data_IF_924299651061
#
_entry.id   IF_924299651061
#
_cell.length_a   1.000
_cell.length_b   1.000
_cell.length_c   1.000
_cell.angle_alpha   90.00
_cell.angle_beta   90.00
_cell.angle_gamma   90.00
#
_symmetry.space_group_name_H-M   'P 1'
#
loop_
_entity.id
_entity.type
_entity.pdbx_description
1 polymer ?
#
# COMPACT_ATOMS: atom_id res chain seq x y z
N UNK A 1 -22.37 -23.72 11.29
CA UNK A 1 -21.82 -22.18 11.15
C UNK A 1 -21.35 -21.61 12.61
N UNK A 2 -20.09 -21.33 12.24
CA UNK A 2 -18.93 -20.94 13.76
C UNK A 2 -19.92 -19.81 14.64
N UNK A 3 -19.97 -20.75 15.64
CA UNK A 3 -20.43 -19.55 16.91
C UNK A 3 -19.19 -18.34 17.42
N UNK A 4 -18.45 -18.17 16.54
CA UNK A 4 -17.51 -17.07 16.91
C UNK A 4 -17.22 -16.40 15.90
N UNK A 5 -16.89 -15.58 16.17
CA UNK A 5 -17.02 -14.50 14.54
C UNK A 5 -15.98 -12.80 15.17
N UNK A 6 -14.60 -12.62 14.60
CA UNK A 6 -13.95 -11.19 14.51
C UNK A 6 -14.11 -10.58 13.12
N UNK A 7 -14.78 -9.51 14.13
CA UNK A 7 -14.94 -8.09 13.57
C UNK A 7 -13.76 -6.82 13.60
N UNK A 8 -13.25 -6.86 12.58
CA UNK A 8 -12.33 -5.80 12.55
C UNK A 8 -12.63 -4.33 11.59
N UNK A 9 -12.42 -3.48 12.50
CA UNK A 9 -13.00 -2.35 11.86
C UNK A 9 -11.72 -1.32 11.36
N UNK A 10 -11.55 -0.62 10.53
CA UNK A 10 -9.89 0.02 10.32
C UNK A 10 -10.64 1.38 9.94
N UNK A 11 -10.12 2.82 10.32
CA UNK A 11 -10.05 4.07 9.70
C UNK A 11 -9.09 4.85 9.29
N UNK A 12 -9.06 5.70 9.09
CA UNK A 12 -7.58 6.80 8.68
C UNK A 12 -7.96 8.30 8.66
N UNK A 13 -6.88 9.04 9.04
CA UNK A 13 -7.05 10.33 9.22
C UNK A 13 -5.59 10.69 8.32
N UNK A 14 -5.23 12.22 8.24
CA UNK A 14 -4.25 12.64 7.74
C UNK A 14 -3.15 12.63 8.75
N UNK A 15 -3.19 11.93 10.08
CA UNK A 15 -2.39 12.01 11.49
C UNK A 15 -2.18 10.94 12.08
N UNK A 16 -2.98 9.22 11.53
CA UNK A 16 -2.70 8.29 11.75
C UNK A 16 -4.33 7.56 11.37
N UNK A 17 -3.53 6.37 11.47
CA UNK A 17 -4.86 5.33 10.74
C UNK A 17 -4.79 3.81 11.50
N UNK A 18 -5.69 3.18 11.92
CA UNK A 18 -5.52 2.11 12.26
C UNK A 18 -7.03 0.46 12.39
N UNK A 19 -6.69 -0.22 13.02
CA UNK A 19 -7.61 -1.11 13.08
C UNK A 19 -8.15 -1.78 14.87
N UNK A 20 -9.40 -1.88 15.09
CA UNK A 20 -9.69 -2.65 16.41
C UNK A 20 -10.80 -3.93 16.05
N UNK A 21 -10.37 -4.57 17.03
CA UNK A 21 -10.76 -5.93 16.33
C UNK A 21 -11.73 -6.86 17.91
N UNK A 22 -13.10 -7.31 17.32
CA UNK A 22 -13.88 -7.92 18.52
C UNK A 22 -14.19 -9.16 18.05
N UNK A 23 -13.94 -10.15 19.09
CA UNK A 23 -14.48 -11.22 19.22
C UNK A 23 -16.53 -11.24 19.44
N UNK A 24 -17.21 -11.83 18.33
CA UNK A 24 -18.16 -11.83 18.89
C UNK A 24 -18.87 -13.37 18.46
N UNK A 25 -19.76 -13.32 19.36
CA UNK A 25 -20.06 -14.97 20.20
C UNK A 25 -21.46 -15.37 20.80
N UNK A 26 -21.98 -16.30 20.41
CA UNK A 26 -23.12 -16.57 21.26
C UNK A 26 -22.86 -17.35 22.79
N UNK A 27 -23.21 -16.85 23.46
CA UNK A 27 -23.66 -17.69 25.02
C UNK A 27 -24.25 -19.30 25.05
N UNK A 28 -24.18 -19.88 26.57
CA UNK A 28 -24.98 -20.92 26.74
C UNK A 28 -26.86 -20.34 26.78
N UNK A 29 -26.49 -18.98 27.07
CA UNK A 29 -28.16 -18.14 27.20
C UNK A 29 -28.52 -18.12 26.12
N UNK A 30 -27.99 -18.42 24.80
CA UNK A 30 -27.99 -17.59 23.24
C UNK A 30 -28.30 -16.15 23.57
N UNK A 31 -27.52 -15.51 24.59
CA UNK A 31 -27.33 -14.20 24.23
C UNK A 31 -25.92 -14.00 23.45
N UNK A 32 -26.07 -12.61 22.58
CA UNK A 32 -24.83 -12.06 21.99
C UNK A 32 -23.89 -11.64 22.70
N UNK A 33 -23.25 -11.64 22.47
CA UNK A 33 -21.69 -10.92 23.21
C UNK A 33 -20.40 -10.31 22.33
N UNK A 34 -19.77 -8.97 22.50
CA UNK A 34 -18.85 -8.78 22.07
C UNK A 34 -17.56 -8.52 23.03
N UNK A 35 -16.61 -8.93 22.79
CA UNK A 35 -15.54 -8.47 23.65
C UNK A 35 -14.50 -8.13 22.61
N UNK A 36 -13.77 -6.87 23.28
CA UNK A 36 -12.34 -6.59 22.90
C UNK A 36 -11.10 -7.33 22.66
N UNK A 37 -10.77 -7.70 21.54
CA UNK A 37 -9.28 -8.35 21.43
C UNK A 37 -8.08 -7.64 21.25
N UNK A 38 -7.60 -7.05 20.25
CA UNK A 38 -6.96 -5.68 20.70
C UNK A 38 -7.08 -4.71 19.06
N UNK A 39 -6.22 -3.87 19.24
CA UNK A 39 -6.00 -2.49 18.55
C UNK A 39 -4.84 -2.11 18.30
N UNK A 40 -4.98 -1.70 16.51
CA UNK A 40 -3.05 -1.16 16.54
C UNK A 40 -3.20 -0.43 15.69
N UNK A 41 -2.34 0.77 15.79
CA UNK A 41 -2.82 1.86 15.15
C UNK A 41 -1.01 2.14 14.33
N UNK A 42 -1.01 3.38 13.85
CA UNK A 42 0.47 3.65 13.00
C UNK A 42 0.04 5.14 12.71
N UNK A 43 1.32 6.25 13.11
CA UNK A 43 1.33 7.37 12.79
C UNK A 43 1.34 7.67 10.75
N UNK A 44 0.36 8.32 10.65
CA UNK A 44 0.39 8.13 8.85
C UNK A 44 1.90 8.70 8.24
N UNK A 45 2.18 8.63 7.37
CA UNK A 45 3.49 8.39 6.34
C UNK A 45 3.70 10.07 6.56
N UNK A 46 5.28 10.39 6.70
CA UNK A 46 5.56 12.11 6.30
C UNK A 46 5.07 12.43 4.95
N UNK A 47 5.25 11.26 4.12
CA UNK A 47 5.37 11.48 2.72
C UNK A 47 3.75 11.51 2.59
N UNK A 48 2.89 12.82 2.36
CA UNK A 48 1.59 12.72 2.20
C UNK A 48 0.84 11.92 1.29
N UNK A 49 0.19 10.97 1.83
CA UNK A 49 -0.74 10.07 0.97
C UNK A 49 -2.26 10.41 0.97
N UNK A 50 -3.27 10.53 -0.03
CA UNK A 50 -4.44 10.99 -0.46
C UNK A 50 -5.32 9.90 1.06
N UNK A 51 -6.08 10.58 1.33
CA UNK A 51 -7.00 10.00 2.43
C UNK A 51 -7.34 8.47 1.72
N UNK A 52 -8.33 7.99 1.20
CA UNK A 52 -8.40 7.09 0.45
C UNK A 52 -7.48 5.76 0.22
N UNK A 53 -5.98 6.29 0.25
CA UNK A 53 -4.78 5.39 0.38
C UNK A 53 -4.45 5.29 1.80
N UNK A 54 -4.68 6.36 2.74
CA UNK A 54 -4.50 5.68 3.86
C UNK A 54 -5.47 5.08 4.48
N UNK A 55 -6.90 5.24 4.15
CA UNK A 55 -7.92 4.31 4.44
C UNK A 55 -7.53 2.93 4.04
N UNK A 56 -7.18 2.59 2.73
CA UNK A 56 -6.65 1.51 2.22
C UNK A 56 -5.29 0.79 3.09
N UNK A 57 -4.59 1.66 3.76
CA UNK A 57 -3.58 1.02 4.72
C UNK A 57 -3.85 0.80 5.82
N UNK A 58 -5.37 1.16 6.16
CA UNK A 58 -5.62 0.37 7.26
C UNK A 58 -6.31 -0.64 7.17
N UNK A 59 -7.08 -0.28 6.05
CA UNK A 59 -7.84 -1.83 5.54
C UNK A 59 -6.33 -2.92 5.91
N UNK A 60 -5.20 -2.87 5.01
CA UNK A 60 -4.32 -3.70 5.31
C UNK A 60 -3.56 -3.85 6.41
N UNK A 61 -3.83 -3.31 7.18
CA UNK A 61 -2.97 -2.96 8.42
C UNK A 61 -4.37 -4.49 9.30
N UNK A 62 -5.55 -4.04 9.04
CA UNK A 62 -6.80 -5.06 9.90
C UNK A 62 -6.52 -5.97 9.22
N UNK A 63 -6.40 -6.42 7.79
CA UNK A 63 -6.10 -8.04 7.30
C UNK A 63 -5.36 -8.60 7.83
N UNK A 64 -4.06 -8.02 7.73
CA UNK A 64 -2.91 -9.39 7.94
C UNK A 64 -2.77 -8.73 10.04
N UNK A 65 -3.61 -8.39 10.89
CA UNK A 65 -3.73 -8.52 12.38
C UNK A 65 -4.47 -9.81 12.46
N UNK A 66 -5.72 -9.34 12.05
CA UNK A 66 -6.47 -10.44 11.59
C UNK A 66 -6.32 -11.56 11.20
N UNK A 67 -5.15 -12.23 10.47
CA UNK A 67 -4.67 -13.30 10.14
C UNK A 67 -3.85 -13.75 11.28
N UNK A 68 -3.14 -13.20 11.63
CA UNK A 68 -2.13 -13.19 12.86
C UNK A 68 -2.72 -13.66 14.04
N UNK A 69 -4.17 -13.38 14.64
CA UNK A 69 -4.97 -13.22 15.56
C UNK A 69 -5.52 -14.73 15.40
N UNK A 70 -6.32 -14.87 14.57
CA UNK A 70 -6.66 -16.38 13.73
C UNK A 70 -5.67 -17.26 14.05
N UNK A 71 -4.81 -16.83 13.75
CA UNK A 71 -3.26 -18.16 13.81
C UNK A 71 -3.03 -18.34 15.16
N UNK A 72 -3.25 -17.92 16.23
CA UNK A 72 -3.49 -17.93 17.48
C UNK A 72 -4.54 -18.37 18.16
N UNK A 73 -5.91 -18.28 17.83
CA UNK A 73 -6.92 -18.93 18.35
C UNK A 73 -6.92 -20.03 18.44
N UNK A 74 -7.74 -21.53 19.59
CA UNK A 74 -7.75 -22.51 19.64
C UNK A 74 -9.02 -22.76 18.74
N UNK A 75 -10.01 -22.17 18.10
CA UNK A 75 -11.25 -22.37 17.83
C UNK A 75 -11.22 -21.49 16.19
N UNK A 76 -11.97 -21.98 15.17
CA UNK A 76 -12.50 -21.32 14.58
C UNK A 76 -13.25 -20.38 14.38
N UNK A 77 -12.93 -19.36 14.14
CA UNK A 77 -14.07 -17.71 13.95
C UNK A 77 -14.20 -17.30 12.32
N UNK A 78 -15.33 -17.16 12.22
CA UNK A 78 -15.44 -16.23 10.91
C UNK A 78 -14.90 -14.91 11.14
N UNK A 79 -14.24 -14.14 10.03
CA UNK A 79 -13.83 -12.99 9.97
C UNK A 79 -14.70 -12.22 9.11
N UNK A 80 -14.88 -10.74 9.34
CA UNK A 80 -15.33 -9.48 8.95
C UNK A 80 -14.82 -8.69 9.08
N UNK A 81 -15.03 -7.66 7.89
CA UNK A 81 -14.02 -6.44 7.90
C UNK A 81 -15.15 -5.14 7.44
N UNK A 82 -14.84 -3.87 8.50
CA UNK A 82 -15.95 -2.65 8.46
C UNK A 82 -14.59 -1.80 8.08
N UNK A 83 -15.73 -0.96 7.19
CA UNK A 83 -14.89 0.35 6.44
C UNK A 83 -16.14 1.36 6.44
N UNK A 84 -15.85 2.81 7.26
CA UNK A 84 -16.78 3.77 6.18
C UNK A 84 -16.50 4.53 5.37
N UNK A 85 -15.90 3.65 4.39
CA UNK A 85 -14.99 4.58 3.35
C UNK A 85 -15.85 3.80 2.25
N UNK A 86 -16.50 4.34 0.72
CA UNK A 86 -17.03 3.55 0.08
C UNK A 86 -15.88 3.44 -1.03
N UNK A 87 -15.00 4.39 -1.23
CA UNK A 87 -13.96 4.22 -2.09
C UNK A 87 -13.21 2.68 -1.79
N UNK A 88 -12.62 2.76 -0.84
CA UNK A 88 -12.00 1.66 -0.18
C UNK A 88 -12.77 0.02 -0.33
N UNK A 89 -14.51 0.29 -0.15
CA UNK A 89 -15.34 -1.03 -0.07
C UNK A 89 -15.18 -1.04 -1.47
N UNK A 90 -15.12 -0.64 -2.38
CA UNK A 90 -15.31 -0.54 -3.84
C UNK A 90 -13.83 -1.06 -4.70
N UNK A 91 -12.54 -0.08 -3.80
CA UNK A 91 -11.23 -1.13 -4.57
C UNK A 91 -11.07 -2.28 -3.93
N UNK A 92 -11.99 -2.75 -2.73
CA UNK A 92 -11.81 -4.34 -2.59
C UNK A 92 -11.98 -5.16 -3.10
N UNK A 93 -13.31 -4.74 -3.90
CA UNK A 93 -14.36 -5.52 -4.42
C UNK A 93 -14.16 -6.08 -5.78
N UNK A 94 -13.55 -4.86 -6.45
CA UNK A 94 -13.41 -4.54 -7.77
C UNK A 94 -12.02 -5.40 -8.36
N UNK A 95 -12.14 -5.22 -9.94
CA UNK A 95 -10.52 -5.85 -10.39
C UNK A 95 -9.45 -5.26 -10.63
N UNK A 96 -8.63 -5.48 -9.51
CA UNK A 96 -7.63 -4.75 -8.55
C UNK A 96 -6.45 -4.33 -10.13
N UNK A 97 -6.52 -4.79 -11.09
CA UNK A 97 -6.02 -5.04 -12.47
C UNK A 97 -6.04 -3.59 -13.03
N UNK A 98 -7.06 -2.56 -13.30
CA UNK A 98 -7.37 -1.51 -13.61
C UNK A 98 -6.46 -0.58 -12.33
N UNK A 99 -6.13 -0.48 -11.45
CA UNK A 99 -5.83 0.34 -10.75
C UNK A 99 -4.41 0.84 -10.47
N UNK A 100 -3.95 2.43 -10.39
CA UNK A 100 -2.37 2.76 -10.36
C UNK A 100 -1.83 1.71 -9.76
N UNK A 101 -0.91 1.78 -9.48
CA UNK A 101 0.23 0.50 -8.99
C UNK A 101 0.02 0.11 -7.42
N UNK A 102 -0.02 2.00 -6.50
CA UNK A 102 0.03 1.54 -5.31
C UNK A 102 -1.47 1.24 -4.53
N UNK A 103 -2.74 1.46 -5.51
CA UNK A 103 -3.70 0.71 -4.74
C UNK A 103 -3.88 -0.84 -5.39
N UNK A 104 -3.67 -0.77 -6.83
CA UNK A 104 -3.75 -2.26 -7.07
C UNK A 104 -2.44 -3.03 -6.24
N UNK A 105 -1.21 -3.19 -5.90
CA UNK A 105 -0.31 -3.72 -5.02
C UNK A 105 -1.64 -4.27 -3.30
N UNK A 106 -1.72 -2.92 -3.06
CA UNK A 106 -2.91 -2.94 -1.29
C UNK A 106 -3.93 -4.26 -1.70
N UNK A 107 -5.01 -3.83 -2.93
CA UNK A 107 -6.05 -4.19 -2.80
C UNK A 107 -6.03 -5.72 -3.24
N UNK A 108 -4.85 -6.10 -4.24
CA UNK A 108 -4.00 -7.23 -4.22
C UNK A 108 -3.64 -8.39 -3.31
N UNK A 109 -3.38 -7.62 -2.27
CA UNK A 109 -3.21 -7.75 -1.05
C UNK A 109 -4.03 -8.61 -0.35
N UNK A 110 -4.57 -7.43 0.20
CA UNK A 110 -6.06 -7.81 0.73
C UNK A 110 -6.77 -9.09 0.44
N UNK A 111 -7.31 -9.20 -1.26
CA UNK A 111 -7.75 -10.01 -2.02
C UNK A 111 -6.84 -11.74 -2.01
N UNK A 112 -5.82 -11.52 -1.82
CA UNK A 112 -5.48 -12.50 -1.39
C UNK A 112 -4.81 -13.53 0.66
N UNK A 113 -5.49 -12.17 1.36
CA UNK A 113 -5.59 -12.48 2.30
C UNK A 113 -6.86 -13.05 3.01
N UNK A 114 -8.03 -12.28 2.42
CA UNK A 114 -9.50 -12.41 2.45
C UNK A 114 -10.51 -12.07 1.00
N UNK A 115 -11.32 -13.08 1.62
CA UNK A 115 -12.07 -13.01 0.45
C UNK A 115 -13.48 -11.56 0.26
N UNK A 116 -13.65 -10.81 -0.88
CA UNK A 116 -14.36 -9.60 -0.88
C UNK A 116 -15.73 -9.56 -0.11
N UNK A 117 -16.23 -10.73 -0.09
CA UNK A 117 -17.45 -10.82 0.41
C UNK A 117 -17.76 -10.63 1.73
N UNK A 118 -16.06 -11.14 2.36
CA UNK A 118 -16.00 -10.31 4.28
C UNK A 118 -15.81 -8.76 4.43
N UNK A 119 -15.62 -8.25 3.44
CA UNK A 119 -15.53 -6.60 3.86
C UNK A 119 -17.16 -6.16 3.58
N UNK A 120 -17.34 -5.41 4.54
CA UNK A 120 -18.43 -4.42 4.66
C UNK A 120 -18.60 -3.27 4.35
N UNK A 121 -19.43 -2.37 4.80
CA UNK A 121 -19.28 -0.86 5.02
C UNK A 121 -20.26 -0.78 6.26
N UNK A 122 -19.77 0.20 7.00
CA UNK A 122 -20.16 0.80 8.31
C UNK A 122 -20.83 2.25 8.27
N UNK A 123 -21.50 2.95 8.76
CA UNK A 123 -21.49 4.57 9.11
C UNK A 123 -19.85 5.07 10.26
N UNK A 124 -19.71 6.08 9.74
CA UNK A 124 -18.37 6.50 10.28
C UNK A 124 -18.84 6.73 11.88
N UNK A 125 -20.21 7.05 11.99
CA UNK A 125 -20.07 6.91 13.66
C UNK A 125 -20.37 6.11 14.35
N UNK A 126 -20.71 4.76 14.07
CA UNK A 126 -20.68 3.79 14.40
C UNK A 126 -19.28 2.89 13.98
N UNK A 127 -18.34 3.39 13.86
CA UNK A 127 -16.82 2.86 13.37
C UNK A 127 -16.19 3.40 14.70
N UNK A 128 -15.82 2.16 15.39
CA UNK A 128 -14.67 2.26 16.45
C UNK A 128 -13.36 3.25 16.91
N UNK A 129 -12.77 2.27 15.02
CA UNK A 129 -11.51 2.81 14.46
C UNK A 129 -11.41 4.11 14.33
N UNK A 130 -12.35 5.00 14.28
CA UNK A 130 -12.61 6.86 14.52
C UNK A 130 -11.61 6.89 15.75
N UNK A 131 -11.22 6.42 16.67
CA UNK A 131 -10.59 6.63 18.39
C UNK A 131 -9.03 6.22 17.67
N UNK A 132 -8.52 5.65 17.42
CA UNK A 132 -7.33 5.34 16.74
C UNK A 132 -6.81 6.38 15.61
N UNK A 133 -7.35 6.76 14.72
CA UNK A 133 -7.39 7.71 13.84
C UNK A 133 -7.08 9.02 14.04
N UNK A 134 -8.18 9.71 14.42
CA UNK A 134 -8.61 11.29 14.74
C UNK A 134 -7.86 11.40 16.23
N UNK A 135 -7.91 10.19 17.23
CA UNK A 135 -7.25 10.36 18.55
C UNK A 135 -8.72 10.74 19.73
N UNK A 136 -8.34 11.05 20.51
CA UNK A 136 -9.29 10.92 22.52
C UNK A 136 -8.24 10.77 23.33
N UNK A 137 -8.35 11.38 24.33
CA UNK A 137 -7.78 11.73 25.65
C UNK A 137 -8.45 10.05 26.12
N UNK A 138 -7.35 9.67 27.30
CA UNK A 138 -7.24 8.44 27.75
C UNK A 138 -8.62 8.36 28.73
N UNK A 139 -8.84 9.75 29.62
CA UNK A 139 -10.33 9.68 30.27
C UNK A 139 -11.04 9.46 29.16
N UNK A 140 -11.37 10.21 28.33
CA UNK A 140 -12.55 9.86 27.51
C UNK A 140 -12.94 8.43 27.20
N UNK A 141 -11.83 7.77 26.38
CA UNK A 141 -11.36 6.37 26.20
C UNK A 141 -11.81 5.24 27.23
N UNK A 142 -11.63 5.76 28.04
CA UNK A 142 -11.48 4.29 29.17
C UNK A 142 -13.26 4.55 29.81
N UNK A 143 -14.08 5.57 29.26
CA UNK A 143 -15.43 5.47 29.26
C UNK A 143 -16.67 5.31 27.97
N UNK A 144 -15.96 4.91 27.24
CA UNK A 144 -16.51 4.90 26.00
C UNK A 144 -16.93 3.26 25.76
N UNK A 145 -18.58 3.31 25.75
CA UNK A 145 -19.07 2.04 25.15
C UNK A 145 -18.74 1.31 23.60
N UNK A 146 -19.10 2.34 22.65
CA UNK A 146 -18.12 1.89 21.65
C UNK A 146 -16.93 1.20 21.39
N UNK A 147 -15.87 1.78 21.84
CA UNK A 147 -14.47 1.13 22.06
C UNK A 147 -14.56 -0.23 22.88
N UNK A 148 -15.12 -0.30 23.92
CA UNK A 148 -15.08 -1.54 24.37
C UNK A 148 -15.80 -2.65 24.00
N UNK A 149 -17.32 -2.02 24.00
CA UNK A 149 -17.92 -3.52 23.58
C UNK A 149 -18.43 -3.16 21.65
N UNK A 150 -17.31 -2.70 21.02
CA UNK A 150 -18.39 -2.46 19.61
C UNK A 150 -19.38 -1.69 19.59
N UNK A 151 -20.06 -1.75 18.19
CA UNK A 151 -21.18 -1.24 17.99
C UNK A 151 -22.36 -2.30 17.95
N UNK A 152 -23.55 -1.09 18.80
CA UNK A 152 -24.23 -1.84 19.29
C UNK A 152 -25.17 -2.93 18.45
N UNK A 153 -24.81 -3.06 16.55
CA UNK A 153 -25.67 -4.30 16.07
C UNK A 153 -24.72 -5.40 15.87
N UNK A 154 -23.99 -5.22 16.33
CA UNK A 154 -23.19 -6.61 16.67
C UNK A 154 -23.47 -7.33 17.45
N UNK A 155 -24.21 -6.85 18.46
CA UNK A 155 -24.88 -7.51 19.52
C UNK A 155 -26.47 -8.01 18.88
N UNK A 156 -26.94 -7.57 17.87
CA UNK A 156 -27.97 -8.26 17.56
C UNK A 156 -27.25 -9.60 16.74
N UNK A 157 -28.86 -10.24 15.87
CA UNK A 157 -29.15 -11.62 15.29
C UNK A 157 -28.28 -11.22 13.90
N UNK A 158 -27.79 -11.50 12.79
CA UNK A 158 -26.85 -11.09 11.97
C UNK A 158 -27.46 -10.83 10.38
N UNK A 159 -28.88 -10.10 10.74
CA UNK A 159 -29.81 -9.91 9.18
C UNK A 159 -29.82 -8.24 9.08
N UNK A 160 -30.09 -7.88 8.11
CA UNK A 160 -28.77 -7.44 7.31
C UNK A 160 -27.93 -6.07 8.22
N UNK A 161 -26.43 -7.33 8.68
CA UNK A 161 -25.53 -5.97 9.05
C UNK A 161 -25.57 -4.33 8.19
N UNK A 162 -25.31 -3.68 8.49
CA UNK A 162 -24.90 -2.34 7.83
C UNK A 162 -24.51 -2.78 6.50
N UNK A 163 -25.07 -2.54 5.20
CA UNK A 163 -24.70 -2.28 3.76
C UNK A 163 -23.52 -3.27 3.83
N UNK A 164 -23.43 -4.86 4.04
CA UNK A 164 -23.17 -5.78 4.00
C UNK A 164 -22.99 -6.34 2.18
N UNK A 165 -23.98 -5.73 1.55
CA UNK A 165 -24.23 -6.06 0.31
C UNK A 165 -24.43 -4.61 -0.13
N UNK A 166 -24.23 -3.65 0.01
CA UNK A 166 -24.46 -2.45 -0.81
C UNK A 166 -23.88 -2.84 -2.35
N UNK A 167 -25.35 -2.62 -3.08
CA UNK A 167 -24.84 -2.38 -4.32
C UNK A 167 -24.87 -0.39 -4.81
N UNK A 168 -23.36 -0.12 -4.57
CA UNK A 168 -23.02 1.05 -4.94
C UNK A 168 -23.49 1.44 -6.37
N UNK A 169 -24.11 2.46 -6.24
CA UNK A 169 -24.67 3.15 -7.73
C UNK A 169 -23.05 3.82 -7.95
N UNK A 170 -22.70 3.88 -9.34
CA UNK A 170 -21.27 4.15 -10.08
C UNK A 170 -21.68 6.15 -9.38
N UNK A 171 -22.66 6.50 -9.90
CA UNK A 171 -22.70 8.06 -9.67
C UNK A 171 -22.66 8.06 -8.07
N UNK A 172 -22.34 7.47 -6.89
CA UNK A 172 -21.77 7.83 -5.46
C UNK A 172 -19.95 7.79 -5.66
N UNK A 173 -19.70 7.44 -6.48
CA UNK A 173 -18.24 7.64 -6.53
C UNK A 173 -17.68 8.55 -7.99
N UNK A 174 -16.85 9.43 -6.99
CA UNK A 174 -16.12 10.29 -8.33
C UNK A 174 -14.73 9.40 -9.02
N UNK A 175 -14.62 8.92 -9.96
CA UNK A 175 -14.16 8.60 -10.78
C UNK A 175 -12.26 8.84 -10.84
N UNK A 176 -12.26 10.32 -10.74
CA UNK A 176 -10.95 10.91 -10.07
C UNK A 176 -9.87 9.66 -9.03
N UNK A 177 -11.12 9.86 -7.81
CA UNK A 177 -10.72 8.88 -6.49
C UNK A 177 -10.35 7.41 -6.89
N UNK A 178 -11.14 6.76 -7.85
CA UNK A 178 -10.81 5.51 -8.01
C UNK A 178 -9.49 5.29 -8.31
N UNK A 179 -8.31 5.66 -8.49
CA UNK A 179 -6.99 5.56 -9.30
C UNK A 179 -7.06 4.78 -10.00
N UNK A 180 -8.27 4.63 -10.98
CA UNK A 180 -7.53 3.89 -12.28
C UNK A 180 -6.65 4.21 -12.86
N UNK A 181 -6.04 3.70 -14.45
CA UNK A 181 -5.28 4.20 -15.19
C UNK A 181 -5.79 4.53 -16.15
N UNK A 182 -5.72 5.88 -16.55
CA UNK A 182 -6.29 6.10 -17.81
C UNK A 182 -6.07 5.10 -18.83
N UNK A 183 -6.76 4.98 -19.66
CA UNK A 183 -6.73 4.32 -21.08
C UNK A 183 -5.41 4.97 -22.07
N UNK A 184 -4.23 5.08 -21.86
CA UNK A 184 -3.28 5.25 -23.12
C UNK A 184 -3.72 4.57 -24.20
N UNK A 185 -4.35 5.16 -25.12
CA UNK A 185 -4.35 4.38 -26.47
C UNK A 185 -3.42 4.56 -26.97
N UNK A 186 -2.15 3.63 -27.43
CA UNK A 186 -1.23 3.51 -28.00
C UNK A 186 -1.69 3.14 -29.75
N UNK A 187 -1.75 4.39 -30.61
CA UNK A 187 -1.62 4.06 -31.69
C UNK A 187 -0.63 3.60 -32.63
N UNK A 188 -0.66 2.32 -32.66
CA UNK A 188 0.30 1.41 -33.34
C UNK A 188 0.23 2.00 -34.88
N UNK A 189 0.87 2.69 -35.16
CA UNK A 189 0.92 3.14 -36.30
C UNK A 189 1.39 1.86 -37.84
N UNK A 190 0.86 1.40 -38.11
CA UNK A 190 0.83 0.19 -39.56
C UNK A 190 1.85 0.46 -40.14
N UNK A 191 3.25 0.27 -39.88
CA UNK A 191 4.39 0.45 -41.24
C UNK A 191 4.68 2.24 -40.32
N UNK A 192 5.31 2.46 -39.73
CA UNK A 192 6.12 3.59 -39.25
C UNK A 192 7.47 2.68 -39.41
N UNK A 193 8.75 3.19 -39.71
CA UNK A 193 9.89 2.71 -39.13
C UNK A 193 10.23 3.09 -37.75
N UNK A 194 10.88 2.01 -37.14
CA UNK A 194 11.60 2.66 -35.72
C UNK A 194 11.13 4.13 -35.38
N UNK A 195 9.45 4.67 -34.55
CA UNK A 195 9.80 5.79 -33.60
C UNK A 195 10.96 6.21 -33.33
N UNK A 196 11.84 5.49 -32.55
CA UNK A 196 12.90 6.05 -31.85
C UNK A 196 14.14 5.18 -32.69
N UNK A 197 14.87 5.74 -33.01
CA UNK A 197 15.57 4.39 -33.80
C UNK A 197 16.38 4.75 -32.76
N UNK A 198 16.52 3.53 -32.45
CA UNK A 198 17.70 2.62 -31.54
C UNK A 198 18.99 2.82 -31.73
N UNK A 199 19.56 2.88 -32.53
CA UNK A 199 20.80 3.44 -33.30
C UNK A 199 20.81 4.83 -33.05
N UNK A 200 19.70 5.53 -32.44
CA UNK A 200 20.32 6.69 -32.34
C UNK A 200 20.55 7.35 -30.75
N UNK A 201 20.62 6.55 -29.81
CA UNK A 201 21.34 6.40 -28.51
C UNK A 201 22.53 5.65 -28.76
N UNK A 202 23.64 6.54 -28.87
CA UNK A 202 25.25 6.25 -29.44
C UNK A 202 25.41 5.61 -28.60
N UNK A 203 25.24 5.39 -27.04
CA UNK A 203 25.75 4.43 -25.91
C UNK A 203 25.08 3.12 -25.99
N UNK A 204 23.67 2.59 -27.31
CA UNK A 204 23.18 1.19 -27.60
C UNK A 204 23.89 0.69 -28.24
N UNK A 205 24.96 1.71 -29.46
CA UNK A 205 26.29 0.94 -30.33
C UNK A 205 27.58 0.11 -29.56
N UNK A 206 27.28 1.18 -28.30
CA UNK A 206 28.80 0.84 -27.54
C UNK A 206 28.31 -0.84 -27.05
N UNK A 207 27.09 -0.69 -26.32
CA UNK A 207 27.02 -2.05 -26.28
C UNK A 207 27.13 -3.70 -27.34
N UNK A 208 27.19 -2.94 -28.48
CA UNK A 208 27.57 -3.90 -29.43
C UNK A 208 28.95 -4.09 -29.88
N UNK A 209 29.94 -3.23 -29.61
CA UNK A 209 31.44 -3.11 -29.77
C UNK A 209 31.91 -4.35 -29.48
N UNK A 210 32.85 -5.12 -30.17
CA UNK A 210 34.00 -5.85 -29.58
C UNK A 210 34.71 -5.79 -28.97
N UNK A 211 35.36 -4.25 -28.60
CA UNK A 211 36.07 -4.10 -27.46
C UNK A 211 35.71 -3.59 -26.34
N UNK A 212 34.83 -3.37 -26.37
CA UNK A 212 33.21 -3.14 -25.39
C UNK A 212 33.25 -4.51 -24.60
N UNK A 213 32.60 -5.29 -25.20
CA UNK A 213 32.15 -6.66 -24.95
C UNK A 213 33.46 -7.51 -24.12
N UNK A 214 34.74 -7.61 -25.17
CA UNK A 214 35.69 -8.03 -24.28
C UNK A 214 36.08 -7.57 -23.07
N UNK A 215 36.31 -6.10 -22.87
CA UNK A 215 36.22 -5.40 -21.73
C UNK A 215 35.50 -5.52 -20.65
N UNK A 216 34.24 -5.89 -21.04
CA UNK A 216 32.91 -6.28 -20.16
C UNK A 216 33.30 -8.09 -19.61
N UNK A 217 33.59 -8.75 -20.42
CA UNK A 217 34.01 -10.36 -20.10
C UNK A 217 35.16 -10.57 -19.12
N UNK A 218 36.32 -9.68 -20.01
CA UNK A 218 37.49 -9.54 -18.74
C UNK A 218 37.18 -9.10 -17.30
N UNK A 219 36.49 -8.19 -17.13
CA UNK A 219 36.09 -7.23 -15.58
C UNK A 219 34.86 -8.70 -15.07
N UNK A 220 34.28 -9.73 -15.76
CA UNK A 220 33.63 -10.42 -15.33
C UNK A 220 32.12 -9.92 -15.06
N UNK A 221 31.79 -9.20 -15.81
CA UNK A 221 30.69 -8.15 -15.69
C UNK A 221 29.06 -8.65 -16.55
N UNK A 222 28.51 -9.53 -15.71
CA UNK A 222 27.31 -10.01 -15.93
C UNK A 222 25.80 -9.05 -16.01
N UNK A 223 25.82 -8.91 -17.35
CA UNK A 223 24.36 -8.17 -17.62
C UNK A 223 23.22 -8.68 -17.64
N UNK A 224 22.36 -8.61 -16.20
CA UNK A 224 20.97 -9.54 -16.02
C UNK A 224 20.08 -8.52 -16.31
N UNK A 225 19.38 -8.36 -17.84
CA UNK A 225 18.31 -7.89 -17.98
C UNK A 225 16.98 -7.84 -17.38
N UNK A 226 16.59 -7.00 -16.98
CA UNK A 226 14.88 -6.71 -16.01
C UNK A 226 13.91 -7.78 -17.33
N UNK A 227 13.77 -8.53 -16.61
CA UNK A 227 11.99 -9.43 -17.71
C UNK A 227 11.12 -8.10 -18.39
N UNK A 228 11.05 -8.19 -19.20
CA UNK A 228 10.03 -7.05 -20.33
C UNK A 228 8.46 -7.32 -19.92
N UNK A 229 7.91 -6.48 -19.38
CA UNK A 229 6.59 -6.15 -18.55
C UNK A 229 6.59 -6.69 -17.06
N UNK A 230 8.15 -7.01 -16.52
CA UNK A 230 7.48 -6.77 -14.43
C UNK A 230 8.33 -5.19 -14.48
N UNK A 231 7.97 -4.57 -14.35
CA UNK A 231 8.29 -3.34 -13.73
C UNK A 231 8.55 -3.20 -11.94
N UNK A 232 8.13 -4.30 -11.25
CA UNK A 232 8.29 -4.55 -10.10
C UNK A 232 9.62 -5.13 -10.03
N UNK A 233 10.04 -6.02 -10.56
CA UNK A 233 11.75 -6.43 -10.32
C UNK A 233 12.49 -5.63 -10.40
N UNK A 234 12.60 -4.43 -10.91
CA UNK A 234 13.17 -3.08 -11.29
C UNK A 234 13.38 -2.45 -10.22
N UNK A 235 12.52 -2.36 -9.33
CA UNK A 235 12.08 -1.04 -8.49
C UNK A 235 13.63 -0.57 -7.82
N UNK A 236 14.03 -1.89 -6.92
CA UNK A 236 15.39 -1.09 -6.11
C UNK A 236 15.93 -0.71 -7.09
N UNK A 237 16.70 -0.95 -8.06
CA UNK A 237 17.47 -0.13 -8.88
C UNK A 237 17.18 1.10 -9.34
N UNK A 238 15.83 1.13 -9.47
CA UNK A 238 15.32 2.29 -10.54
C UNK A 238 15.14 3.36 -8.88
N UNK A 239 15.21 3.04 -7.88
CA UNK A 239 15.75 3.63 -6.30
C UNK A 239 17.21 4.74 -6.56
N UNK A 240 17.92 3.48 -6.81
CA UNK A 240 19.64 3.74 -6.57
C UNK A 240 19.83 4.73 -8.26
N UNK A 241 19.44 4.11 -9.03
CA UNK A 241 19.86 5.46 -10.60
C UNK A 241 19.04 6.56 -9.99
N UNK A 242 18.23 6.88 -9.32
CA UNK A 242 17.44 7.97 -9.14
C UNK A 242 18.00 8.53 -7.81
N UNK A 243 18.90 8.24 -6.82
CA UNK A 243 19.45 8.42 -6.03
C UNK A 243 20.79 8.87 -6.60
N UNK A 244 21.64 8.07 -7.61
CA UNK A 244 22.69 9.06 -8.12
C UNK A 244 22.54 9.77 -9.10
N UNK A 245 21.41 9.88 -9.65
CA UNK A 245 21.18 11.06 -10.65
C UNK A 245 20.42 12.25 -9.94
N UNK A 246 20.27 12.12 -8.47
CA UNK A 246 19.98 13.04 -7.80
C UNK A 246 20.98 14.17 -7.24
N UNK A 247 21.45 12.96 -6.86
CA UNK A 247 23.20 13.92 -6.45
C UNK A 247 24.16 14.57 -7.79
N UNK A 248 23.97 13.78 -9.22
CA UNK A 248 24.55 14.51 -10.02
C UNK A 248 24.19 15.89 -10.67
N UNK A 249 22.70 15.49 -10.11
CA UNK A 249 21.94 17.15 -10.92
C UNK A 249 22.12 17.90 -10.10
N UNK A 250 22.28 17.54 -8.53
CA UNK A 250 22.78 18.81 -7.49
C UNK A 250 24.33 19.01 -7.76
N UNK A 251 25.22 18.80 -7.73
CA UNK A 251 26.56 18.69 -8.26
C UNK A 251 27.06 19.37 -9.87
N UNK A 252 26.47 18.43 -10.63
CA UNK A 252 26.49 19.24 -11.79
C UNK A 252 26.15 20.58 -12.85
N UNK A 253 24.73 21.03 -12.03
CA UNK A 253 23.77 21.95 -12.53
C UNK A 253 23.23 21.60 -13.77
N UNK A 254 24.51 22.93 -14.76
CA UNK A 254 24.21 22.81 -16.15
C UNK A 254 25.86 22.80 -17.04
N UNK A 255 26.93 22.40 -15.78
CA UNK A 255 27.79 22.36 -16.31
C UNK A 255 28.36 21.03 -17.37
N UNK A 256 28.73 21.44 -18.48
CA UNK A 256 29.50 20.26 -19.75
C UNK A 256 30.86 19.48 -19.06
N UNK A 257 30.94 18.66 -18.57
CA UNK A 257 32.10 18.05 -18.02
C UNK A 257 32.83 17.27 -19.12
N UNK A 258 34.36 17.57 -18.98
CA UNK A 258 35.79 16.34 -19.26
C UNK A 258 35.28 14.78 -18.89
N UNK A 259 35.95 13.95 -19.83
CA UNK A 259 36.00 12.59 -19.16
C UNK A 259 36.64 12.38 -17.77
N UNK A 260 37.60 13.10 -17.54
CA UNK A 260 38.21 13.07 -15.99
C UNK A 260 36.96 14.05 -15.18
N UNK A 261 36.91 14.97 -15.42
CA UNK A 261 36.32 15.27 -14.25
C UNK A 261 34.75 14.40 -14.50
N UNK A 262 34.38 14.05 -14.97
CA UNK A 262 33.08 13.38 -15.04
C UNK A 262 33.38 11.93 -14.31
N UNK A 263 34.34 11.24 -14.51
CA UNK A 263 35.06 10.21 -14.03
C UNK A 263 35.23 10.47 -12.48
N UNK A 264 35.16 11.32 -12.08
CA UNK A 264 35.70 12.08 -10.49
C UNK A 264 35.18 11.93 -9.90
N UNK A 265 33.85 13.09 -10.66
CA UNK A 265 32.23 12.99 -10.14
C UNK A 265 31.44 12.02 -9.62
N UNK A 266 31.53 11.02 -10.38
CA UNK A 266 31.06 9.79 -10.19
C UNK A 266 31.74 8.88 -9.19
N UNK A 267 32.99 8.88 -8.93
CA UNK A 267 33.55 8.14 -7.94
C UNK A 267 33.38 9.29 -6.59
N UNK A 268 33.24 10.36 -6.39
CA UNK A 268 32.46 11.22 -5.35
C UNK A 268 31.15 10.59 -5.03
N UNK A 269 30.43 10.91 -6.08
CA UNK A 269 28.45 10.24 -5.82
C UNK A 269 29.03 8.94 -5.64
N UNK A 270 29.76 7.76 -6.07
CA UNK A 270 29.56 6.44 -5.61
C UNK A 270 30.17 6.33 -3.95
N UNK A 271 30.89 7.48 -3.33
CA UNK A 271 31.59 7.37 -1.93
C UNK A 271 30.20 8.12 -1.30
N UNK A 272 29.32 9.30 -1.81
CA UNK A 272 28.60 9.32 -1.35
C UNK A 272 27.12 8.58 -0.69
N UNK A 273 27.15 7.96 -2.10
CA UNK A 273 25.90 6.62 -1.90
C UNK A 273 26.34 5.61 -0.99
N UNK A 274 27.46 5.32 -1.03
CA UNK A 274 27.86 3.92 -0.25
C UNK A 274 28.24 4.25 1.60
N UNK A 275 28.48 5.69 1.85
CA UNK A 275 28.48 6.36 2.85
C UNK A 275 27.15 6.73 3.58
N UNK A 276 26.52 6.25 2.74
CA UNK A 276 24.52 6.86 3.05
C UNK A 276 24.49 5.57 4.26
N UNK A 277 23.25 6.25 5.34
CA UNK A 277 23.16 5.26 6.36
C UNK A 277 22.43 4.07 5.55
N UNK A 278 22.52 2.80 6.31
CA UNK A 278 21.28 2.07 5.91
C UNK A 278 20.25 2.27 6.70
N UNK A 279 20.39 2.89 7.70
CA UNK A 279 18.81 3.06 8.27
C UNK A 279 18.99 4.24 8.64
N UNK A 280 17.87 4.64 9.81
CA UNK A 280 17.94 6.80 9.81
C UNK A 280 18.53 6.60 11.02
N UNK A 281 19.63 7.65 10.70
CA UNK A 281 20.34 8.36 11.97
C UNK A 281 19.33 9.04 12.93
N UNK A 282 18.68 8.86 13.92
CA UNK A 282 18.36 9.55 14.69
C UNK A 282 18.87 10.99 14.85
N UNK A 283 18.74 12.44 14.74
CA UNK A 283 19.32 12.89 15.41
C UNK A 283 19.01 13.63 16.49
N UNK A 284 19.49 12.93 17.58
CA UNK A 284 19.15 13.17 18.67
C UNK A 284 19.26 15.01 19.49
N UNK A 285 18.27 16.06 19.78
CA UNK A 285 18.59 16.79 20.61
C UNK A 285 17.59 16.91 21.77
N UNK A 286 18.37 17.20 22.48
CA UNK A 286 17.89 17.19 23.97
C UNK A 286 17.56 18.79 23.67
#
# INVERSE_FOLDING_TARGET
>A
MSKFEIHCFSDASKSAYGTILYLRFVTCNNEIETSFICSKSRVAPLKSLTLPRLELTAALLSDRLAKQVSSCLKFDANIYYWTDSLILYYWIRDDSSAFKLYVKNCAQEIQSLSDPIQWGHCPGKDNPAEFLSRGTSAVKLAQNELWWHGTPWLNLAPDPWPNRHRDILDSELCSEELEHRSSVHVAITQQGESLVDINRFSCLKLLKDSEFQNFVADKGIHWKFLVERAPWWGGFYERLVKTINDHLRKLLGRALLTFEELSTMLSEVEVIVNHRPLTYVENDPG
#
